data_IF_166205305471
#
_entry.id   IF_166205305471
#
_cell.length_a   1.000
_cell.length_b   1.000
_cell.length_c   1.000
_cell.angle_alpha   90.00
_cell.angle_beta   90.00
_cell.angle_gamma   90.00
#
_symmetry.space_group_name_H-M   'P 1'
#
loop_
_entity.id
_entity.type
_entity.pdbx_description
1 polymer ?
#
# COMPACT_ATOMS: atom_id res chain seq x y z
N UNK A 1 12.63 -10.56 -17.77
CA UNK A 1 12.29 -9.42 -17.01
C UNK A 1 13.13 -10.01 -15.63
N UNK A 2 13.87 -8.67 -14.94
CA UNK A 2 14.39 -8.83 -13.74
C UNK A 2 13.63 -8.66 -12.43
N UNK A 3 13.34 -9.56 -11.33
CA UNK A 3 12.60 -9.87 -10.37
C UNK A 3 12.21 -8.31 -9.92
N UNK A 4 12.40 -6.88 -10.01
CA UNK A 4 12.09 -5.92 -9.71
C UNK A 4 11.73 -5.11 -10.52
N UNK A 5 11.76 -5.71 -11.76
CA UNK A 5 10.75 -4.90 -12.67
C UNK A 5 10.03 -5.74 -12.83
N UNK A 6 9.18 -6.91 -12.33
CA UNK A 6 8.09 -7.20 -12.53
C UNK A 6 7.23 -7.45 -11.41
N UNK A 7 8.22 -7.04 -10.42
CA UNK A 7 7.89 -6.12 -9.33
C UNK A 7 6.86 -4.99 -9.32
N UNK A 8 7.73 -3.96 -10.01
CA UNK A 8 7.12 -2.90 -10.23
C UNK A 8 6.14 -2.77 -11.00
N UNK A 9 6.01 -3.52 -11.96
CA UNK A 9 4.77 -3.62 -13.01
C UNK A 9 3.16 -3.64 -11.89
N UNK A 10 3.64 -4.20 -10.99
CA UNK A 10 2.72 -4.40 -9.73
C UNK A 10 2.27 -3.37 -8.61
N UNK A 11 3.49 -3.11 -8.65
CA UNK A 11 3.71 -1.63 -7.51
C UNK A 11 3.07 -0.70 -7.97
N UNK A 12 3.40 0.04 -8.75
CA UNK A 12 3.06 1.06 -9.80
C UNK A 12 1.48 1.30 -9.85
N UNK A 13 1.12 0.04 -10.01
CA UNK A 13 -0.84 0.58 -10.72
C UNK A 13 -1.31 0.33 -9.26
N UNK A 14 -1.07 -0.76 -8.12
CA UNK A 14 -1.41 -0.68 -6.69
C UNK A 14 -1.20 0.74 -6.13
N UNK A 15 0.28 1.36 -6.24
CA UNK A 15 0.53 2.37 -5.47
C UNK A 15 -0.50 3.35 -6.44
N UNK A 16 -0.62 3.66 -7.69
CA UNK A 16 -1.62 4.96 -7.81
C UNK A 16 -2.97 4.47 -7.69
N UNK A 17 -3.88 3.35 -7.83
CA UNK A 17 -4.95 2.82 -7.22
C UNK A 17 -5.41 3.43 -5.74
N UNK A 18 -4.41 2.96 -4.91
CA UNK A 18 -4.81 3.40 -3.65
C UNK A 18 -4.62 4.65 -3.03
N UNK A 19 -3.54 5.29 -3.99
CA UNK A 19 -3.76 7.11 -3.88
C UNK A 19 -5.17 7.51 -4.53
N UNK A 20 -4.94 7.16 -5.71
CA UNK A 20 -6.68 7.44 -6.26
C UNK A 20 -7.70 7.79 -5.27
N UNK A 21 -7.79 6.38 -4.87
CA UNK A 21 -9.48 6.22 -3.77
C UNK A 21 -8.97 7.21 -2.17
N UNK A 22 -7.69 7.52 -1.98
CA UNK A 22 -7.91 8.38 -0.53
C UNK A 22 -7.99 9.52 -1.44
N UNK A 23 -7.52 9.86 -2.75
CA UNK A 23 -7.66 11.13 -2.66
C UNK A 23 -8.88 11.97 -3.31
N UNK A 24 -9.97 10.79 -3.39
CA UNK A 24 -11.46 10.51 -4.17
C UNK A 24 -12.45 10.47 -2.07
N UNK A 25 -11.73 10.12 -1.28
CA UNK A 25 -12.30 9.97 -0.15
C UNK A 25 -12.36 10.95 0.45
N UNK A 26 -11.07 11.70 0.57
CA UNK A 26 -10.55 12.96 0.93
C UNK A 26 -11.44 13.95 0.14
N UNK A 27 -11.75 14.22 -1.19
CA UNK A 27 -12.56 15.15 -1.30
C UNK A 27 -13.95 15.09 -1.19
N UNK A 28 -14.56 13.52 -1.51
CA UNK A 28 -15.59 13.89 -0.59
C UNK A 28 -15.96 14.00 0.64
N UNK A 29 -15.79 13.54 1.84
CA UNK A 29 -15.37 13.44 3.16
C UNK A 29 -15.02 15.13 3.69
N UNK A 30 -14.62 15.76 2.65
CA UNK A 30 -13.43 17.02 2.51
C UNK A 30 -13.28 17.31 3.95
N UNK A 31 -12.48 16.06 4.47
CA UNK A 31 -11.85 16.14 5.97
C UNK A 31 -10.66 15.19 5.48
N UNK A 32 -9.21 15.84 5.77
CA UNK A 32 -8.23 14.68 5.93
C UNK A 32 -8.37 14.21 6.84
N UNK A 33 -8.50 13.04 7.74
CA UNK A 33 -8.90 12.24 8.82
C UNK A 33 -7.15 12.39 8.92
N UNK A 34 -6.42 12.27 10.49
CA UNK A 34 -4.91 11.62 10.49
C UNK A 34 -4.92 9.84 10.10
N UNK A 35 -5.98 9.38 10.13
CA UNK A 35 -5.90 7.75 9.39
C UNK A 35 -5.78 7.88 8.21
N UNK A 36 -6.07 8.77 7.15
CA UNK A 36 -5.70 8.79 6.09
C UNK A 36 -4.28 9.33 5.60
N UNK A 37 -3.82 10.15 6.33
CA UNK A 37 -2.25 10.03 6.13
C UNK A 37 -1.63 9.03 6.77
N UNK A 38 -2.08 8.50 7.52
CA UNK A 38 -1.41 7.49 8.37
C UNK A 38 -1.47 6.22 7.41
N UNK A 39 -2.41 5.68 7.45
CA UNK A 39 -2.63 4.72 5.83
C UNK A 39 -2.03 5.13 4.89
N UNK A 40 -1.74 6.12 4.53
CA UNK A 40 -1.08 6.13 2.90
C UNK A 40 0.87 6.15 3.11
N UNK A 41 0.62 6.79 4.45
CA UNK A 41 2.05 6.26 4.77
C UNK A 41 2.79 4.87 5.20
N UNK A 42 1.65 3.76 6.08
CA UNK A 42 2.11 2.54 6.18
C UNK A 42 1.65 1.81 4.80
N UNK A 43 0.62 2.01 3.58
CA UNK A 43 1.12 1.42 2.89
C UNK A 43 2.09 1.72 1.90
N UNK A 44 2.55 2.80 1.51
CA UNK A 44 3.95 2.84 0.86
C UNK A 44 5.20 2.58 1.55
N UNK A 45 5.07 2.36 3.10
CA UNK A 45 6.31 1.51 3.46
C UNK A 45 6.28 0.01 3.35
N UNK A 46 4.83 -0.26 2.88
CA UNK A 46 4.70 -2.05 2.48
C UNK A 46 5.37 -2.34 1.24
N UNK A 47 4.44 -1.43 0.40
CA UNK A 47 4.97 -1.29 -0.99
C UNK A 47 6.40 -0.74 -1.23
N UNK A 48 7.45 -0.04 -0.50
CA UNK A 48 8.70 -0.22 -0.79
C UNK A 48 9.40 -0.71 0.29
N UNK A 49 9.10 -1.57 1.06
CA UNK A 49 9.77 -3.06 1.55
C UNK A 49 9.45 -4.35 0.66
N UNK A 50 8.65 -4.57 -0.17
CA UNK A 50 8.26 -5.53 -1.01
C UNK A 50 9.24 -5.13 -2.02
N UNK A 51 9.79 -4.32 -2.56
CA UNK A 51 10.46 -3.41 -3.94
C UNK A 51 11.96 -3.58 -3.14
N UNK A 52 12.25 -3.15 -1.93
CA UNK A 52 13.30 -3.49 -1.25
C UNK A 52 13.63 -5.44 -1.39
N UNK A 53 13.10 -5.61 -1.00
CA UNK A 53 13.41 -7.15 -1.00
C UNK A 53 13.78 -7.75 -1.83
N UNK A 54 13.03 -7.36 -3.14
CA UNK A 54 13.05 -8.05 -4.63
C UNK A 54 14.27 -7.02 -5.02
N UNK A 55 14.97 -6.30 -4.87
CA UNK A 55 15.80 -5.46 -4.55
C UNK A 55 17.74 -6.45 -4.01
N UNK A 56 17.09 -7.37 -3.27
CA UNK A 56 18.12 -8.38 -2.39
C UNK A 56 17.54 -9.31 -3.06
N UNK A 57 17.15 -9.65 -4.02
CA UNK A 57 17.13 -11.57 -4.67
C UNK A 57 16.65 -12.37 -4.04
N UNK A 58 15.31 -11.69 -3.02
CA UNK A 58 14.02 -12.30 -2.69
C UNK A 58 13.46 -12.87 -3.42
N UNK A 59 12.90 -13.71 -2.89
CA UNK A 59 11.96 -15.03 -4.11
C UNK A 59 10.69 -14.12 -4.66
N UNK A 60 10.26 -14.00 -5.89
CA UNK A 60 9.04 -13.43 -6.25
C UNK A 60 7.82 -13.51 -5.35
N UNK A 61 7.91 -14.90 -4.93
CA UNK A 61 6.22 -15.05 -4.28
C UNK A 61 6.39 -14.08 -2.80
N UNK A 62 7.29 -14.47 -2.39
CA UNK A 62 7.43 -13.75 -0.83
C UNK A 62 7.80 -12.16 -0.91
N UNK A 63 7.82 -11.68 -2.12
CA UNK A 63 7.79 -10.06 -2.28
C UNK A 63 5.80 -9.66 -2.94
N UNK A 64 5.47 -10.66 -3.42
CA UNK A 64 4.09 -10.30 -3.68
C UNK A 64 3.23 -10.53 -2.94
N UNK A 65 3.33 -11.55 -1.52
CA UNK A 65 3.20 -11.99 0.19
C UNK A 65 2.84 -10.74 0.50
N UNK A 66 4.05 -9.93 0.56
CA UNK A 66 4.44 -8.63 1.10
C UNK A 66 3.24 -7.70 0.23
N UNK A 67 3.26 -7.49 -0.65
CA UNK A 67 2.28 -6.88 -1.84
C UNK A 67 1.03 -6.77 -1.22
N UNK A 68 0.49 -8.08 -0.55
CA UNK A 68 -1.04 -8.44 -0.87
C UNK A 68 -0.88 -8.10 1.24
N UNK A 69 -0.06 -7.81 1.70
CA UNK A 69 -0.40 -6.84 2.56
C UNK A 69 -0.64 -5.55 3.04
N UNK A 70 -0.87 -4.70 1.50
CA UNK A 70 -1.02 -3.15 1.75
C UNK A 70 -2.35 -2.87 1.87
N UNK A 71 -3.55 -3.44 1.12
CA UNK A 71 -5.00 -3.68 1.78
C UNK A 71 -5.14 -3.39 3.22
N UNK A 72 -4.37 -5.01 3.59
CA UNK A 72 -4.71 -5.39 5.23
C UNK A 72 -4.66 -3.91 6.15
N UNK A 73 -3.80 -3.62 5.52
CA UNK A 73 -2.70 -1.97 6.45
C UNK A 73 -4.67 -1.22 6.48
N UNK A 74 -4.91 -0.87 5.55
CA UNK A 74 -6.14 -0.07 5.72
C UNK A 74 -7.05 -0.91 6.13
N UNK A 75 -7.46 -1.82 6.11
CA UNK A 75 -8.16 -2.62 7.08
C UNK A 75 -8.45 -2.63 8.18
N UNK A 76 -6.57 -3.01 8.84
CA UNK A 76 -6.56 -2.26 10.54
C UNK A 76 -6.69 -1.10 11.06
N UNK A 77 -6.23 -0.03 9.85
CA UNK A 77 -6.39 1.01 10.10
C UNK A 77 -7.95 1.47 10.49
N UNK A 78 -8.81 1.48 9.71
CA UNK A 78 -10.14 1.11 9.96
C UNK A 78 -11.10 0.35 11.45
N UNK A 79 -10.37 -0.59 11.69
CA UNK A 79 -10.74 -1.37 12.33
C UNK A 79 -10.37 -1.07 13.90
N UNK A 80 -9.26 -0.51 13.48
CA UNK A 80 -8.69 -0.14 15.13
C UNK A 80 -9.36 1.28 15.41
N UNK A 81 -9.63 1.93 14.46
CA UNK A 81 -10.14 3.26 15.04
C UNK A 81 -12.23 3.44 15.35
N UNK A 82 -12.09 2.55 14.44
CA UNK A 82 -13.24 2.24 15.13
C UNK A 82 -14.95 2.66 14.66
N UNK A 83 -15.95 1.79 15.09
CA UNK A 83 -17.39 1.66 15.27
C UNK A 83 -17.44 2.79 16.70
N UNK A 84 -17.72 3.83 16.14
CA UNK A 84 -17.68 5.10 17.10
C UNK A 84 -18.66 5.90 16.44
#
# INVERSE_FOLDING_TARGET
>A
LSSVATVATVVIPVGVYVLTVYILYSVMARSVARLHVLSVVLTAGVLGSAVLLAANGVSMANCLLVVTLAPAVSVVGYELVGHR
#
